data_IF_005680266132
#
_entry.id   IF_005680266132
#
_cell.length_a   1.000
_cell.length_b   1.000
_cell.length_c   1.000
_cell.angle_alpha   90.00
_cell.angle_beta   90.00
_cell.angle_gamma   90.00
#
_symmetry.space_group_name_H-M   'P 1'
#
loop_
_entity.id
_entity.type
_entity.pdbx_description
1 polymer ?
#
# COMPACT_ATOMS: atom_id res chain seq x y z
N UNK A 1 30.82 18.62 57.48
CA UNK A 1 29.78 18.66 57.36
C UNK A 1 29.02 17.92 55.76
N UNK A 2 27.80 17.33 56.23
CA UNK A 2 26.93 16.51 55.01
C UNK A 2 27.36 16.04 53.92
N UNK A 3 27.53 14.47 54.38
CA UNK A 3 27.08 13.63 53.41
C UNK A 3 26.01 14.12 52.69
N UNK A 4 25.76 13.16 51.02
CA UNK A 4 24.26 13.10 50.26
C UNK A 4 25.55 12.57 48.85
N UNK A 5 25.38 11.51 48.17
CA UNK A 5 24.50 10.32 48.17
C UNK A 5 23.37 10.83 47.59
N UNK A 6 23.09 10.11 46.23
CA UNK A 6 21.70 9.44 45.18
C UNK A 6 21.95 10.49 44.01
N UNK A 7 21.26 10.34 43.13
CA UNK A 7 21.45 8.79 42.31
C UNK A 7 21.39 8.66 40.94
N UNK A 8 21.87 7.63 40.42
CA UNK A 8 22.09 7.03 38.73
C UNK A 8 20.38 6.62 38.40
N UNK A 9 20.16 7.58 37.51
CA UNK A 9 18.67 7.85 37.11
C UNK A 9 19.15 7.14 35.81
N UNK A 10 18.50 5.88 36.20
CA UNK A 10 17.81 4.99 34.51
C UNK A 10 17.03 5.35 33.84
N UNK A 11 18.17 5.94 32.63
CA UNK A 11 16.66 6.16 31.61
C UNK A 11 16.28 4.97 30.95
N UNK A 12 14.96 4.79 30.89
CA UNK A 12 14.56 3.22 30.64
C UNK A 12 13.86 4.06 28.91
N UNK A 13 14.98 3.56 27.78
CA UNK A 13 14.40 3.88 26.20
C UNK A 13 13.34 2.97 26.37
N UNK A 14 12.25 3.34 26.43
CA UNK A 14 11.14 2.21 25.74
C UNK A 14 11.34 2.50 24.00
N UNK A 15 11.62 2.10 23.45
CA UNK A 15 11.28 1.88 22.11
C UNK A 15 10.14 1.09 21.74
N UNK A 16 8.95 2.09 21.72
CA UNK A 16 7.83 1.77 20.87
C UNK A 16 7.94 1.77 19.86
N UNK A 17 7.91 0.08 19.81
CA UNK A 17 7.81 -0.80 18.32
C UNK A 17 6.63 -0.43 17.90
N UNK A 18 6.34 0.77 17.21
CA UNK A 18 4.94 1.31 16.18
C UNK A 18 5.19 0.15 15.26
N UNK A 19 4.65 -0.95 15.41
CA UNK A 19 4.33 -1.56 14.31
C UNK A 19 3.54 -1.22 13.33
N UNK A 20 3.54 -0.85 11.95
CA UNK A 20 3.13 -0.24 10.84
C UNK A 20 2.29 -1.24 10.62
N UNK A 21 0.98 -1.09 11.10
CA UNK A 21 -0.55 -1.35 10.76
C UNK A 21 -0.51 -1.35 9.45
N UNK A 22 0.38 -2.66 8.92
CA UNK A 22 0.08 -3.18 7.64
C UNK A 22 -1.38 -3.98 7.24
N UNK A 23 -1.86 -3.49 6.44
CA UNK A 23 -3.85 -3.93 6.05
C UNK A 23 -3.71 -5.39 5.49
N UNK A 24 -4.60 -5.82 6.38
CA UNK A 24 -4.97 -7.59 6.41
C UNK A 24 -5.35 -7.61 5.26
N UNK A 25 -3.80 -8.94 4.59
CA UNK A 25 -4.20 -8.82 3.23
C UNK A 25 -5.41 -9.90 2.51
N UNK A 26 -6.01 -10.13 3.27
CA UNK A 26 -7.54 -10.98 3.04
C UNK A 26 -8.79 -9.63 3.26
N UNK A 27 -8.36 -8.87 4.28
CA UNK A 27 -9.33 -7.52 3.89
C UNK A 27 -9.12 -6.90 2.31
N UNK A 28 -7.93 -6.44 2.46
CA UNK A 28 -7.74 -5.61 0.94
C UNK A 28 -8.27 -6.76 0.01
N UNK A 29 -8.09 -7.72 -0.54
CA UNK A 29 -8.42 -8.29 -1.32
C UNK A 29 -10.13 -8.55 -1.32
N UNK A 30 -10.75 -8.35 -0.35
CA UNK A 30 -12.14 -8.69 0.01
C UNK A 30 -12.31 -6.92 -0.78
N UNK A 31 -11.77 -5.94 0.04
CA UNK A 31 -12.06 -4.64 -1.33
C UNK A 31 -11.75 -4.39 -2.55
N UNK A 32 -10.62 -5.37 -2.86
CA UNK A 32 -10.74 -5.43 -4.18
C UNK A 32 -11.60 -6.05 -5.41
N UNK A 33 -12.50 -7.15 -4.66
CA UNK A 33 -13.04 -8.27 -5.05
C UNK A 33 -14.47 -6.87 -5.29
N UNK A 34 -14.86 -6.43 -3.19
CA UNK A 34 -16.17 -5.35 -3.55
C UNK A 34 -16.18 -4.02 -4.88
N UNK A 35 -15.31 -3.86 -5.43
CA UNK A 35 -14.88 -2.32 -6.23
C UNK A 35 -14.78 -3.40 -7.51
N UNK A 36 -15.30 -2.56 -8.53
CA UNK A 36 -15.17 -2.56 -10.01
C UNK A 36 -13.42 -3.73 -10.89
N UNK A 37 -13.05 -3.82 -9.63
CA UNK A 37 -11.37 -3.94 -10.18
C UNK A 37 -11.37 -5.51 -10.50
N UNK A 38 -11.86 -6.24 -10.59
CA UNK A 38 -11.86 -7.54 -10.66
C UNK A 38 -12.30 -8.05 -12.64
N UNK A 39 -13.14 -6.67 -12.81
CA UNK A 39 -13.78 -6.69 -14.12
C UNK A 39 -12.39 -6.33 -14.71
N UNK A 40 -11.36 -5.82 -14.55
CA UNK A 40 -10.26 -5.13 -15.47
C UNK A 40 -9.00 -5.78 -15.17
N UNK A 41 -8.73 -6.49 -13.81
CA UNK A 41 -7.59 -6.87 -13.12
C UNK A 41 -7.53 -8.40 -12.94
N UNK A 42 -6.58 -9.15 -12.98
CA UNK A 42 -6.85 -10.37 -12.29
C UNK A 42 -5.05 -10.50 -11.55
N UNK A 43 -4.67 -11.33 -10.69
CA UNK A 43 -3.70 -11.67 -10.05
C UNK A 43 -2.45 -11.75 -10.65
N UNK A 44 -2.69 -12.55 -11.77
CA UNK A 44 -1.44 -13.59 -12.42
C UNK A 44 -1.52 -13.44 -14.06
N UNK A 45 -2.66 -12.58 -14.29
CA UNK A 45 -3.04 -12.82 -15.78
C UNK A 45 -3.30 -11.85 -16.60
N UNK A 46 -2.64 -10.93 -17.11
CA UNK A 46 -3.10 -9.62 -18.26
C UNK A 46 -4.77 -9.90 -18.81
N UNK A 47 -5.02 -8.83 -18.51
CA UNK A 47 -6.77 -8.71 -18.71
C UNK A 47 -6.92 -7.36 -19.54
N UNK A 48 -7.48 -6.81 -19.20
CA UNK A 48 -7.61 -5.17 -20.01
C UNK A 48 -6.54 -4.33 -19.05
N UNK A 49 -6.60 -4.55 -17.78
CA UNK A 49 -5.38 -3.99 -17.18
C UNK A 49 -4.29 -5.38 -17.03
N UNK A 50 -2.47 -4.36 -16.15
CA UNK A 50 -1.73 -5.61 -16.31
C UNK A 50 -2.38 -6.59 -14.95
N UNK A 51 -1.84 -7.44 -14.73
CA UNK A 51 -1.60 -8.64 -13.59
C UNK A 51 -1.36 -7.57 -12.35
N UNK A 52 -1.71 -7.97 -11.88
CA UNK A 52 -1.43 -7.51 -10.14
C UNK A 52 0.27 -7.67 -9.59
N UNK A 53 0.55 -8.71 -9.69
CA UNK A 53 2.00 -9.19 -9.65
C UNK A 53 2.68 -8.51 -10.58
N UNK A 54 2.29 -7.85 -12.00
CA UNK A 54 3.01 -7.25 -13.00
C UNK A 54 3.47 -5.78 -12.13
N UNK A 55 2.18 -5.25 -11.92
CA UNK A 55 1.88 -4.12 -11.29
C UNK A 55 3.35 -4.14 -10.25
N UNK A 56 3.26 -4.92 -9.42
CA UNK A 56 3.98 -5.07 -7.87
C UNK A 56 5.42 -5.40 -8.60
N UNK A 57 5.81 -6.36 -9.26
CA UNK A 57 7.23 -5.95 -10.09
C UNK A 57 7.73 -5.01 -10.85
N UNK A 58 6.84 -4.07 -11.38
CA UNK A 58 6.74 -2.95 -12.16
C UNK A 58 7.44 -1.77 -10.95
N UNK A 59 6.90 -1.77 -10.04
CA UNK A 59 7.19 -0.78 -9.02
C UNK A 59 8.01 -0.71 -7.54
N UNK A 60 8.22 -2.15 -7.68
CA UNK A 60 9.12 -2.84 -6.90
C UNK A 60 10.43 -1.47 -6.52
N UNK A 61 10.78 -1.58 -5.09
CA UNK A 61 11.56 -0.77 -5.07
C UNK A 61 11.48 0.86 -5.20
N UNK A 62 10.41 1.57 -5.84
CA UNK A 62 10.07 3.01 -5.76
C UNK A 62 9.83 3.49 -5.16
N UNK A 63 10.72 4.28 -4.81
CA UNK A 63 10.25 5.67 -3.66
C UNK A 63 8.76 6.40 -3.80
N UNK A 64 7.51 5.68 -3.01
CA UNK A 64 6.48 7.11 -3.22
C UNK A 64 5.55 5.77 -4.35
N UNK A 65 5.81 4.72 -4.57
CA UNK A 65 5.10 3.60 -5.18
C UNK A 65 3.61 4.05 -4.65
N UNK A 66 3.37 3.80 -3.60
CA UNK A 66 1.97 3.78 -2.61
C UNK A 66 1.20 4.72 -3.01
N UNK A 67 1.76 6.22 -2.84
CA UNK A 67 0.99 7.41 -3.06
C UNK A 67 0.56 7.75 -4.68
N UNK A 68 1.68 6.89 -5.50
CA UNK A 68 1.75 7.13 -7.24
C UNK A 68 0.25 6.11 -7.50
N UNK A 69 0.37 4.79 -7.09
CA UNK A 69 -0.43 3.78 -7.70
C UNK A 69 -1.76 4.33 -7.03
N UNK A 70 -2.08 4.32 -5.60
CA UNK A 70 -3.25 5.43 -4.62
C UNK A 70 -3.86 6.81 -5.52
N UNK A 71 -3.16 7.32 -5.66
CA UNK A 71 -3.62 8.51 -7.00
C UNK A 71 -3.74 7.47 -8.16
N UNK A 72 -3.65 6.68 -9.08
CA UNK A 72 -4.08 6.37 -9.75
C UNK A 72 -5.02 5.80 -10.25
N UNK A 73 -5.17 4.71 -9.26
CA UNK A 73 -6.33 3.72 -8.79
C UNK A 73 -7.92 4.36 -8.39
N UNK A 74 -7.98 5.90 -7.67
CA UNK A 74 -8.54 6.56 -7.57
C UNK A 74 -9.22 7.35 -8.57
N UNK A 75 -7.56 8.31 -9.10
CA UNK A 75 -8.07 9.17 -10.25
C UNK A 75 -8.17 8.92 -11.55
N UNK A 76 -7.87 6.98 -11.75
CA UNK A 76 -7.42 6.63 -12.99
C UNK A 76 -5.88 6.95 -13.54
N UNK A 77 -6.03 6.25 -14.62
CA UNK A 77 -4.57 6.64 -15.88
C UNK A 77 -4.53 6.18 -17.06
N UNK A 78 -3.72 6.87 -17.82
CA UNK A 78 -3.39 6.33 -19.16
C UNK A 78 -1.62 6.45 -19.25
N UNK A 79 -1.47 5.27 -20.30
CA UNK A 79 -0.37 5.16 -20.99
C UNK A 79 1.15 4.61 -20.31
N UNK A 80 0.71 4.36 -18.98
CA UNK A 80 1.56 3.46 -18.23
C UNK A 80 1.58 2.04 -18.69
N UNK A 81 0.99 1.76 -19.00
CA UNK A 81 0.68 -0.31 -19.73
C UNK A 81 0.28 0.10 -20.86
N UNK A 82 -0.30 0.85 -21.87
CA UNK A 82 -0.74 1.15 -22.92
C UNK A 82 -1.75 2.02 -23.15
N UNK A 83 -2.18 2.41 -24.65
CA UNK A 83 -3.34 3.19 -24.83
C UNK A 83 -4.80 3.30 -23.87
N UNK A 84 -4.79 2.23 -23.53
CA UNK A 84 -6.10 1.56 -22.83
C UNK A 84 -5.90 2.43 -21.64
N UNK A 85 -7.01 3.27 -21.52
CA UNK A 85 -7.49 4.14 -20.22
C UNK A 85 -7.97 3.25 -19.00
N UNK A 86 -7.65 3.38 -17.41
CA UNK A 86 -7.99 2.82 -16.57
C UNK A 86 -8.92 3.94 -15.90
N UNK A 87 -10.27 3.91 -15.98
CA UNK A 87 -10.76 5.05 -15.66
C UNK A 87 -10.86 5.53 -13.93
N UNK A 88 -11.25 6.41 -13.41
CA UNK A 88 -11.41 6.79 -11.91
C UNK A 88 -12.22 5.69 -11.41
N UNK A 89 -11.83 5.27 -10.35
CA UNK A 89 -12.68 4.26 -9.59
C UNK A 89 -13.32 4.53 -8.50
N UNK A 90 -14.43 4.29 -7.70
CA UNK A 90 -15.22 4.87 -6.78
C UNK A 90 -14.66 4.46 -5.52
N UNK A 91 -13.79 4.68 -5.00
CA UNK A 91 -12.73 4.72 -3.74
C UNK A 91 -12.09 5.86 -2.86
N UNK A 92 -12.54 5.62 -1.79
CA UNK A 92 -11.44 7.08 -1.01
C UNK A 92 -9.84 7.03 -0.99
N UNK A 93 -9.76 7.94 -0.33
CA UNK A 93 -8.24 7.59 -0.23
C UNK A 93 -7.70 6.87 0.30
N UNK A 94 -8.31 6.62 1.83
CA UNK A 94 -7.86 5.43 2.13
C UNK A 94 -7.81 4.08 1.76
N UNK A 95 -8.98 3.81 1.00
CA UNK A 95 -9.28 2.75 0.05
C UNK A 95 -7.88 2.42 -1.21
N UNK A 96 -7.74 3.83 -1.29
CA UNK A 96 -6.88 3.74 -2.31
C UNK A 96 -5.57 3.56 -2.36
N UNK A 97 -5.53 3.50 -1.00
CA UNK A 97 -4.03 3.53 -0.26
C UNK A 97 -3.93 2.15 0.15
N UNK A 98 -4.52 1.98 0.63
CA UNK A 98 -4.83 -0.17 1.02
C UNK A 98 -4.62 -0.83 0.06
N UNK A 99 -5.43 -0.70 -1.31
CA UNK A 99 -5.25 -1.09 -2.26
C UNK A 99 -3.90 -1.24 -2.97
N UNK A 100 -3.34 0.11 -2.77
CA UNK A 100 -2.10 0.13 -3.72
C UNK A 100 -0.85 -0.70 -2.82
N UNK A 101 -1.04 -0.47 -0.72
CA UNK A 101 0.35 -1.21 -0.30
C UNK A 101 -0.07 -3.09 -0.24
N UNK A 102 -1.30 -2.97 -1.17
CA UNK A 102 -1.70 -3.92 -1.45
C UNK A 102 -0.92 -5.23 -2.32
N UNK A 103 -1.57 -4.02 -3.56
CA UNK A 103 -0.74 -4.20 -4.64
C UNK A 103 0.69 -4.86 -4.56
N UNK A 104 1.19 -3.74 -4.27
CA UNK A 104 2.88 -3.95 -3.91
C UNK A 104 3.33 -4.97 -3.06
N UNK A 105 2.10 -5.80 -2.25
CA UNK A 105 2.58 -6.74 -1.74
C UNK A 105 2.62 -8.30 -2.12
N UNK A 106 2.20 -8.22 -3.42
CA UNK A 106 1.79 -9.58 -4.10
C UNK A 106 3.10 -9.81 -4.72
N UNK A 107 3.94 -10.96 -4.97
CA UNK A 107 5.04 -11.81 -5.74
C UNK A 107 4.64 -12.01 -6.60
#
# INVERSE_FOLDING_TARGET
MKKFLTPLLTLGVALSMQSALAADPAAAEALFKSKPCAACHNLDMKMVGPALKEVAAKYAGTEGAVDLLAGRIKNGTVGAWGPMPMPANPVTDEEAKILAEWVLSLK
#
